data_IF_932055626049
#
_entry.id   IF_932055626049
#
_cell.length_a   1.000
_cell.length_b   1.000
_cell.length_c   1.000
_cell.angle_alpha   90.00
_cell.angle_beta   90.00
_cell.angle_gamma   90.00
#
_symmetry.space_group_name_H-M   'P 1'
#
loop_
_entity.id
_entity.type
_entity.pdbx_description
1 polymer ?
#
# COMPACT_ATOMS: atom_id res chain seq x y z
N UNK A 1 7.81 -15.81 -17.04
CA UNK A 1 7.30 -16.01 -15.68
C UNK A 1 6.56 -15.25 -15.03
N UNK A 2 5.47 -14.74 -14.87
CA UNK A 2 4.50 -13.22 -13.85
C UNK A 2 4.34 -13.70 -12.96
N UNK A 3 4.06 -12.84 -11.91
CA UNK A 3 3.57 -12.99 -10.43
C UNK A 3 2.12 -14.02 -10.56
N UNK A 4 1.46 -12.98 -11.56
CA UNK A 4 -0.23 -13.75 -11.45
C UNK A 4 0.03 -15.30 -12.36
N UNK A 5 0.92 -16.05 -13.40
CA UNK A 5 1.32 -16.94 -13.17
C UNK A 5 1.27 -18.04 -12.53
N UNK A 6 2.36 -17.53 -11.58
CA UNK A 6 3.08 -18.48 -10.46
C UNK A 6 2.03 -18.62 -9.31
N UNK A 7 0.76 -17.29 -9.30
CA UNK A 7 0.11 -17.81 -7.75
C UNK A 7 -1.33 -18.32 -8.19
N UNK A 8 -1.83 -18.03 -9.59
CA UNK A 8 -3.58 -18.25 -9.81
C UNK A 8 -3.29 -19.66 -9.74
N UNK A 9 -2.62 -20.62 -10.77
CA UNK A 9 -2.65 -22.17 -9.90
C UNK A 9 -2.74 -22.91 -8.81
N UNK A 10 -2.25 -21.98 -7.83
CA UNK A 10 -1.72 -22.43 -6.37
C UNK A 10 -3.10 -22.53 -5.99
N UNK A 11 -3.59 -20.95 -6.11
CA UNK A 11 -4.87 -20.59 -5.59
C UNK A 11 -6.08 -21.44 -5.99
N UNK A 12 -6.06 -22.13 -7.09
CA UNK A 12 -6.90 -22.90 -7.98
C UNK A 12 -7.01 -24.24 -7.06
N UNK A 13 -5.65 -24.69 -6.72
CA UNK A 13 -5.32 -25.93 -6.52
C UNK A 13 -5.82 -25.81 -4.96
N UNK A 14 -5.85 -25.03 -4.06
CA UNK A 14 -6.45 -25.05 -2.71
C UNK A 14 -7.39 -24.72 -3.02
N UNK A 15 -8.18 -24.22 -3.45
CA UNK A 15 -9.72 -23.64 -3.51
C UNK A 15 -10.23 -25.16 -3.60
N UNK A 16 -10.03 -25.94 -5.13
CA UNK A 16 -10.44 -26.70 -5.24
C UNK A 16 -9.93 -27.85 -3.91
N UNK A 17 -9.29 -28.23 -3.45
CA UNK A 17 -9.02 -28.95 -2.31
C UNK A 17 -9.92 -28.83 -0.95
N UNK A 18 -9.92 -27.14 -0.76
CA UNK A 18 -10.77 -27.23 0.46
C UNK A 18 -12.67 -27.04 -0.47
N UNK A 19 -12.54 -27.13 -1.56
CA UNK A 19 -14.11 -27.42 -1.78
C UNK A 19 -14.61 -28.86 -1.31
N UNK A 20 -13.82 -29.86 -2.03
CA UNK A 20 -13.62 -31.40 -1.95
C UNK A 20 -14.09 -31.92 -0.24
N UNK A 21 -12.91 -31.24 0.61
CA UNK A 21 -12.68 -31.72 1.77
C UNK A 21 -14.13 -31.08 2.71
N UNK A 22 -14.79 -29.69 2.12
CA UNK A 22 -15.75 -29.33 2.87
C UNK A 22 -17.40 -30.11 2.38
N UNK A 23 -17.30 -30.38 1.13
CA UNK A 23 -18.49 -31.13 0.43
C UNK A 23 -17.78 -32.28 1.26
N UNK A 24 -17.09 -33.04 1.44
CA UNK A 24 -17.35 -34.69 1.55
C UNK A 24 -17.47 -35.23 3.27
N UNK A 25 -16.57 -34.44 3.68
CA UNK A 25 -16.43 -33.95 5.67
C UNK A 25 -18.16 -33.29 5.85
N UNK A 26 -19.19 -32.51 5.68
CA UNK A 26 -20.71 -32.22 5.53
C UNK A 26 -21.56 -33.34 5.16
N UNK A 27 -21.14 -34.20 3.93
CA UNK A 27 -21.90 -35.12 3.69
C UNK A 27 -21.62 -36.49 4.21
N UNK A 28 -20.50 -36.37 4.60
CA UNK A 28 -20.38 -37.18 5.13
C UNK A 28 -21.03 -37.42 7.39
N UNK A 29 -21.04 -35.83 7.42
CA UNK A 29 -21.70 -35.21 8.53
C UNK A 29 -23.47 -35.63 8.67
N UNK A 30 -23.73 -35.24 7.26
CA UNK A 30 -25.02 -35.13 7.29
C UNK A 30 -25.32 -36.90 7.25
N UNK A 31 -25.11 -37.58 6.48
CA UNK A 31 -25.19 -38.96 6.21
C UNK A 31 -25.27 -39.55 7.74
N UNK A 32 -23.76 -39.45 8.81
CA UNK A 32 -24.21 -39.50 9.74
C UNK A 32 -25.04 -39.33 10.49
N UNK A 33 -25.58 -38.00 10.49
CA UNK A 33 -27.10 -37.89 11.74
C UNK A 33 -28.28 -37.82 10.82
N UNK A 34 -28.46 -38.12 9.65
CA UNK A 34 -29.61 -38.95 9.18
C UNK A 34 -29.82 -40.09 9.36
N UNK A 35 -28.90 -41.08 9.04
CA UNK A 35 -28.50 -42.40 9.12
C UNK A 35 -28.32 -42.87 10.53
N UNK A 36 -28.12 -42.57 11.49
CA UNK A 36 -27.84 -42.78 12.74
C UNK A 36 -28.68 -42.09 13.95
N UNK A 37 -29.57 -40.95 13.08
CA UNK A 37 -30.58 -40.15 13.91
C UNK A 37 -31.41 -41.53 15.01
N UNK A 38 -31.83 -41.09 16.23
CA UNK A 38 -32.16 -41.28 17.49
C UNK A 38 -33.40 -42.18 16.81
N UNK A 39 -34.14 -41.42 16.11
CA UNK A 39 -35.71 -42.26 15.48
C UNK A 39 -35.43 -43.62 14.57
N UNK A 40 -34.49 -43.08 14.19
CA UNK A 40 -33.72 -44.39 12.77
C UNK A 40 -33.35 -45.82 13.31
N UNK A 41 -32.64 -45.40 14.04
CA UNK A 41 -31.06 -46.39 15.27
C UNK A 41 -31.28 -45.79 16.63
N UNK A 42 -31.72 -46.35 17.20
CA UNK A 42 -32.94 -46.48 18.55
C UNK A 42 -31.40 -47.22 19.56
N UNK A 43 -31.03 -47.97 18.96
CA UNK A 43 -29.88 -48.97 19.82
C UNK A 43 -28.63 -48.78 19.27
N UNK A 44 -27.58 -48.55 19.80
CA UNK A 44 -26.36 -48.66 19.13
C UNK A 44 -25.87 -49.87 18.83
N UNK A 45 -25.61 -49.83 17.85
CA UNK A 45 -25.23 -51.32 16.94
C UNK A 45 -23.45 -51.80 16.96
N UNK A 46 -22.79 -50.99 17.00
CA UNK A 46 -21.24 -50.73 16.68
C UNK A 46 -20.29 -50.76 18.49
N UNK A 47 -19.51 -51.84 18.72
CA UNK A 47 -18.69 -51.91 19.58
C UNK A 47 -17.28 -51.58 19.45
N UNK A 48 -16.73 -51.14 17.92
CA UNK A 48 -15.68 -50.94 17.78
C UNK A 48 -15.17 -49.69 18.35
N UNK A 49 -13.96 -50.32 18.76
CA UNK A 49 -13.17 -48.36 19.33
C UNK A 49 -12.13 -48.39 18.55
N UNK A 50 -12.12 -48.97 17.62
CA UNK A 50 -10.68 -48.47 16.59
C UNK A 50 -10.53 -49.45 15.69
N UNK A 51 -9.92 -48.54 14.52
CA UNK A 51 -9.52 -49.16 13.47
C UNK A 51 -7.85 -48.42 12.80
N UNK A 52 -6.96 -48.99 12.96
CA UNK A 52 -6.08 -49.26 12.76
C UNK A 52 -5.34 -48.71 11.47
N UNK A 53 -5.79 -49.49 10.39
CA UNK A 53 -6.41 -49.19 9.12
C UNK A 53 -7.07 -47.32 8.95
N UNK A 54 -7.93 -47.16 9.74
CA UNK A 54 -8.25 -46.06 9.12
C UNK A 54 -7.75 -45.02 9.73
N UNK A 55 -6.96 -45.23 11.20
CA UNK A 55 -5.75 -44.10 11.85
C UNK A 55 -4.51 -43.88 10.81
N UNK A 56 -4.14 -44.65 9.98
CA UNK A 56 -2.96 -44.74 9.15
C UNK A 56 -3.47 -43.83 8.13
N UNK A 57 -4.58 -43.71 7.28
CA UNK A 57 -5.44 -43.27 5.99
C UNK A 57 -5.61 -41.66 6.36
N UNK A 58 -6.05 -41.47 7.53
CA UNK A 58 -6.45 -40.40 8.23
C UNK A 58 -5.51 -39.42 8.57
N UNK A 59 -4.38 -39.99 8.73
CA UNK A 59 -2.84 -39.41 9.19
C UNK A 59 -2.12 -39.38 8.27
N UNK A 60 -1.90 -40.17 7.09
CA UNK A 60 -0.91 -39.76 6.23
C UNK A 60 -1.72 -38.86 5.11
N UNK A 61 -2.89 -39.39 4.88
CA UNK A 61 -3.54 -38.30 4.01
C UNK A 61 -3.64 -36.82 3.94
N UNK A 62 -3.91 -36.15 5.10
CA UNK A 62 -3.73 -35.00 5.65
C UNK A 62 -1.82 -34.20 5.30
N UNK A 63 -1.32 -35.23 6.14
CA UNK A 63 0.34 -35.16 6.29
C UNK A 63 0.89 -34.99 4.21
N UNK A 64 0.11 -35.62 4.42
CA UNK A 64 0.64 -35.67 2.27
C UNK A 64 0.31 -34.58 1.56
N UNK A 65 -1.35 -34.31 2.13
CA UNK A 65 -1.66 -32.86 1.06
C UNK A 65 -1.09 -31.70 1.76
N UNK A 66 -0.67 -31.94 2.89
CA UNK A 66 -0.15 -30.70 3.82
C UNK A 66 1.35 -30.32 3.03
N UNK A 67 2.30 -31.69 2.90
CA UNK A 67 3.37 -31.42 2.60
C UNK A 67 3.41 -30.70 0.96
N UNK A 68 2.08 -31.50 0.10
CA UNK A 68 2.01 -30.84 -1.04
C UNK A 68 2.07 -29.19 -1.01
N UNK A 69 0.88 -28.73 -0.11
CA UNK A 69 0.52 -27.31 -0.18
C UNK A 69 2.00 -26.55 0.23
N UNK A 70 2.97 -27.05 0.93
CA UNK A 70 4.27 -26.29 1.47
C UNK A 70 4.93 -26.08 0.33
N UNK A 71 5.04 -27.43 -0.45
CA UNK A 71 5.98 -27.38 -2.13
C UNK A 71 5.58 -26.01 -3.05
N UNK A 72 4.36 -26.32 -3.13
CA UNK A 72 3.67 -25.25 -4.05
C UNK A 72 3.86 -23.92 -3.65
N UNK A 73 3.39 -23.52 -1.62
CA UNK A 73 3.37 -22.26 -0.94
C UNK A 73 4.95 -21.55 -1.38
N UNK A 74 5.93 -22.84 -1.17
CA UNK A 74 7.49 -22.57 -1.24
C UNK A 74 7.69 -22.07 -2.66
N UNK A 75 7.36 -22.65 -3.46
CA UNK A 75 8.03 -22.29 -5.33
C UNK A 75 7.15 -21.37 -5.81
N UNK A 76 5.67 -20.73 -5.13
CA UNK A 76 5.57 -19.01 -5.10
C UNK A 76 6.27 -18.11 -4.21
N UNK A 77 6.18 -18.51 -3.36
CA UNK A 77 7.54 -17.70 -2.43
C UNK A 77 8.86 -17.29 -3.10
N UNK A 78 9.19 -18.19 -3.49
CA UNK A 78 10.55 -17.90 -4.35
C UNK A 78 10.43 -17.14 -5.67
N UNK A 79 9.24 -17.31 -6.23
CA UNK A 79 9.15 -16.85 -7.15
C UNK A 79 8.97 -15.10 -7.01
N UNK A 80 7.78 -14.90 -5.85
CA UNK A 80 7.82 -13.48 -6.01
C UNK A 80 8.67 -12.61 -4.68
N UNK A 81 10.16 -13.43 -4.48
CA UNK A 81 11.10 -13.11 -4.26
C UNK A 81 12.29 -12.68 -4.95
N UNK A 82 12.50 -13.64 -6.23
CA UNK A 82 13.27 -13.36 -7.12
C UNK A 82 13.33 -12.78 -8.33
N UNK A 83 13.76 -11.65 -7.75
CA UNK A 83 13.34 -10.11 -9.20
C UNK A 83 14.29 -11.19 -10.26
N UNK A 84 13.53 -10.71 -11.72
CA UNK A 84 14.51 -11.23 -12.98
C UNK A 84 15.17 -10.28 -13.37
N UNK A 85 16.60 -10.89 -13.75
CA UNK A 85 17.39 -10.02 -14.19
C UNK A 85 16.97 -8.86 -15.17
N UNK A 86 17.76 -7.62 -15.28
CA UNK A 86 17.60 -6.48 -16.29
C UNK A 86 15.68 -5.74 -15.98
N UNK A 87 15.54 -6.07 -14.73
CA UNK A 87 14.02 -5.96 -13.86
C UNK A 87 14.35 -3.91 -13.86
N UNK A 88 13.49 -2.56 -14.43
CA UNK A 88 13.54 -1.86 -14.78
C UNK A 88 13.21 -1.33 -12.73
N UNK A 89 14.09 -0.63 -12.07
CA UNK A 89 14.14 -0.30 -10.86
C UNK A 89 13.49 1.55 -10.68
N UNK A 90 12.21 1.30 -9.76
CA UNK A 90 11.63 2.66 -9.66
C UNK A 90 11.31 2.94 -7.52
N UNK A 91 11.67 3.54 -7.04
CA UNK A 91 11.43 3.90 -5.63
C UNK A 91 9.68 4.44 -5.07
N UNK A 92 9.13 3.32 -4.46
CA UNK A 92 7.79 4.03 -4.25
C UNK A 92 7.95 4.77 -2.69
N UNK A 93 7.76 5.48 -2.45
CA UNK A 93 7.45 6.43 -1.52
C UNK A 93 6.12 6.53 -0.95
N UNK A 94 5.72 6.12 0.29
CA UNK A 94 4.69 6.02 1.07
C UNK A 94 4.76 7.05 2.30
N UNK A 95 4.04 7.85 1.90
CA UNK A 95 3.16 8.52 3.72
C UNK A 95 1.77 8.33 3.93
N UNK A 96 1.60 9.07 4.82
CA UNK A 96 0.45 9.28 4.96
C UNK A 96 -0.50 10.67 4.44
N UNK A 97 -1.56 10.51 3.13
CA UNK A 97 -1.59 9.36 2.56
C UNK A 97 -1.60 9.10 1.35
N UNK A 98 -0.45 9.34 0.50
CA UNK A 98 -0.44 9.10 -0.72
C UNK A 98 1.03 8.43 -1.29
N UNK A 99 1.08 8.50 -2.80
CA UNK A 99 2.34 7.76 -2.92
C UNK A 99 2.98 8.61 -4.54
N UNK A 100 4.36 8.81 -3.77
CA UNK A 100 5.23 9.55 -4.50
C UNK A 100 6.09 7.64 -5.75
N UNK A 101 6.46 8.19 -7.00
CA UNK A 101 7.37 7.32 -7.20
C UNK A 101 8.21 8.13 -8.29
N UNK A 102 9.79 7.61 -7.87
CA UNK A 102 10.53 8.17 -8.26
C UNK A 102 11.57 7.20 -9.38
N UNK A 103 12.10 7.79 -10.35
CA UNK A 103 12.38 7.11 -11.51
C UNK A 103 13.94 7.58 -11.70
N UNK A 104 14.83 6.32 -12.18
CA UNK A 104 16.06 6.62 -12.45
C UNK A 104 16.70 7.72 -12.98
N UNK A 105 16.11 8.75 -14.06
CA UNK A 105 16.34 9.76 -14.10
C UNK A 105 15.62 11.24 -13.68
N UNK A 106 15.41 10.92 -12.72
CA UNK A 106 15.16 12.14 -11.50
C UNK A 106 13.66 12.42 -11.61
N UNK A 107 12.57 12.36 -12.74
CA UNK A 107 11.11 12.50 -12.92
C UNK A 107 10.51 11.65 -11.59
N UNK A 108 9.53 12.45 -10.93
CA UNK A 108 8.61 11.83 -9.68
C UNK A 108 7.30 11.96 -10.26
N UNK A 109 5.99 11.17 -9.53
CA UNK A 109 4.84 11.15 -10.11
C UNK A 109 3.95 10.71 -9.14
N UNK A 110 2.59 10.88 -8.95
CA UNK A 110 2.17 10.00 -7.70
C UNK A 110 1.50 9.27 -8.51
N UNK A 111 1.34 8.73 -9.75
CA UNK A 111 1.28 7.30 -10.43
C UNK A 111 2.11 6.39 -10.65
N UNK A 112 1.69 5.42 -10.88
CA UNK A 112 3.29 4.35 -10.90
C UNK A 112 3.38 3.64 -12.92
N UNK A 113 4.12 4.92 -13.55
CA UNK A 113 4.12 4.51 -15.24
C UNK A 113 5.00 3.08 -14.86
N UNK A 114 4.73 2.32 -15.98
CA UNK A 114 5.63 0.99 -16.34
C UNK A 114 5.44 0.86 -17.51
N UNK A 115 6.20 0.04 -18.39
CA UNK A 115 6.46 -0.32 -20.05
C UNK A 115 5.65 -1.68 -19.75
N UNK A 116 5.09 -2.16 -20.28
CA UNK A 116 4.30 -3.41 -20.43
C UNK A 116 5.58 -4.34 -21.12
N UNK A 117 5.03 -5.41 -20.65
CA UNK A 117 5.79 -6.56 -20.73
C UNK A 117 7.21 -6.83 -20.34
N UNK A 118 7.84 -5.86 -19.11
CA UNK A 118 9.06 -5.55 -19.29
C UNK A 118 8.86 -6.23 -17.46
N UNK A 119 10.26 -6.89 -16.39
CA UNK A 119 9.92 -6.78 -15.05
C UNK A 119 10.14 -5.21 -14.35
N UNK A 120 9.52 -5.01 -12.96
CA UNK A 120 9.70 -3.56 -12.35
C UNK A 120 10.11 -4.22 -11.35
N UNK A 121 11.14 -3.68 -10.75
CA UNK A 121 11.31 -3.68 -9.37
C UNK A 121 10.86 -2.72 -8.47
N UNK A 122 9.67 -2.56 -7.72
CA UNK A 122 9.48 -1.61 -7.26
C UNK A 122 10.45 -1.51 -5.58
N UNK A 123 11.18 -0.66 -5.63
CA UNK A 123 11.84 -0.47 -4.13
C UNK A 123 11.41 0.25 -2.70
N UNK A 124 10.63 0.36 -2.08
CA UNK A 124 9.51 0.56 -1.04
C UNK A 124 10.26 1.32 0.02
N UNK A 125 10.10 2.20 0.47
CA UNK A 125 10.70 3.27 1.36
C UNK A 125 9.07 3.89 2.05
N UNK A 126 8.92 4.08 3.52
CA UNK A 126 8.01 4.79 4.31
C UNK A 126 8.73 5.90 4.52
N UNK A 127 8.23 7.16 4.60
CA UNK A 127 8.40 8.33 5.60
C UNK A 127 7.92 8.52 7.03
N UNK A 128 7.09 7.45 7.31
CA UNK A 128 6.17 7.73 8.65
C UNK A 128 5.73 6.24 8.72
N UNK A 129 4.82 5.58 9.05
CA UNK A 129 3.94 4.76 9.66
C UNK A 129 4.09 3.05 8.62
N UNK A 130 3.97 2.28 9.25
CA UNK A 130 3.49 1.29 8.23
C UNK A 130 2.47 1.62 7.12
N UNK A 131 2.97 1.31 5.82
CA UNK A 131 2.09 1.04 5.17
C UNK A 131 2.00 -0.26 3.85
N UNK A 132 0.87 -0.41 2.71
CA UNK A 132 1.08 -2.12 2.52
C UNK A 132 0.92 -1.71 1.14
N UNK A 133 1.84 -1.74 0.56
CA UNK A 133 1.91 -1.79 -0.61
C UNK A 133 0.61 -2.72 -1.95
N UNK A 134 -0.20 -2.56 -2.25
CA UNK A 134 -0.58 -3.81 -2.61
C UNK A 134 -1.70 -3.65 -4.04
N UNK A 135 -0.63 -4.35 -4.93
CA UNK A 135 -1.56 -4.76 -6.38
C UNK A 135 -2.26 -5.42 -7.24
N UNK A 136 -3.53 -5.35 -6.72
CA UNK A 136 -4.27 -6.72 -6.67
C UNK A 136 -4.34 -7.92 -8.36
N UNK A 137 -4.23 -6.43 -8.89
CA UNK A 137 -4.10 -7.25 -10.67
C UNK A 137 -2.70 -8.31 -10.84
N UNK A 138 -2.02 -8.12 -9.71
CA UNK A 138 -0.49 -8.61 -9.97
C UNK A 138 -0.03 -9.60 -8.78
N UNK A 139 -1.34 -10.44 -7.75
CA UNK A 139 -1.21 -10.81 -6.88
C UNK A 139 0.04 -10.35 -5.62
N UNK A 140 0.53 -8.87 -5.88
CA UNK A 140 1.87 -8.57 -5.14
C UNK A 140 1.29 -7.73 -3.87
N UNK A 141 1.98 -8.33 -2.60
CA UNK A 141 1.50 -7.35 -1.45
C UNK A 141 2.64 -7.24 -0.58
N UNK A 142 2.91 -6.50 -0.41
CA UNK A 142 4.28 -6.11 0.49
C UNK A 142 4.42 -4.74 1.58
N UNK A 143 4.13 -5.21 2.76
CA UNK A 143 4.24 -4.29 3.27
C UNK A 143 5.38 -3.10 3.44
N UNK A 144 5.48 -1.37 3.75
CA UNK A 144 6.32 -0.85 3.38
C UNK A 144 6.30 -0.48 5.00
N UNK A 145 7.94 -0.94 5.44
CA UNK A 145 7.95 -0.50 7.02
C UNK A 145 8.99 0.53 6.99
N UNK A 146 8.63 1.54 7.72
CA UNK A 146 9.92 2.57 8.22
C UNK A 146 11.27 1.82 8.45
N UNK A 147 12.39 2.78 8.04
CA UNK A 147 13.41 2.06 8.25
C UNK A 147 14.01 0.85 7.51
N UNK A 148 13.07 -0.07 7.47
CA UNK A 148 13.55 -1.34 6.49
C UNK A 148 13.77 -1.51 4.97
N UNK A 149 14.52 -1.81 4.37
CA UNK A 149 14.83 -1.75 2.97
C UNK A 149 13.91 -3.17 2.62
N UNK A 150 12.71 -2.53 1.70
CA UNK A 150 11.66 -3.92 1.34
C UNK A 150 11.89 -3.19 -0.12
N UNK A 151 10.95 -4.83 -0.97
CA UNK A 151 11.03 -4.59 -2.58
C UNK A 151 9.54 -5.00 -3.27
N UNK A 152 9.08 -4.79 -3.99
CA UNK A 152 8.20 -5.67 -5.09
C UNK A 152 8.51 -5.60 -5.94
N UNK A 153 7.81 -6.51 -7.04
CA UNK A 153 8.08 -6.61 -8.36
C UNK A 153 6.99 -7.45 -9.11
N UNK A 154 6.94 -6.85 -10.21
CA UNK A 154 5.86 -7.82 -11.20
C UNK A 154 5.99 -7.30 -13.01
N UNK A 155 5.43 -8.09 -13.66
CA UNK A 155 5.06 -7.84 -15.04
C UNK A 155 3.59 -7.15 -15.47
N UNK A 156 3.69 -5.58 -15.90
CA UNK A 156 2.50 -5.68 -16.53
C UNK A 156 2.42 -6.31 -17.75
N UNK A 157 1.10 -7.35 -18.16
CA UNK A 157 1.47 -7.92 -19.44
C UNK A 157 0.34 -6.91 -20.94
N UNK A 158 -0.60 -6.43 -20.11
CA UNK A 158 -1.56 -5.92 -20.97
C UNK A 158 -1.28 -4.37 -20.25
N UNK A 159 -1.84 -3.30 -21.43
CA UNK A 159 -1.20 -1.56 -21.10
C UNK A 159 -2.76 -1.94 -20.57
N UNK A 160 -3.03 -0.18 -19.19
CA UNK A 160 -4.08 -0.30 -18.76
C UNK A 160 -3.79 0.39 -17.05
N UNK A 161 -4.46 0.86 -16.81
CA UNK A 161 -4.36 1.75 -15.39
C UNK A 161 -5.27 0.47 -13.99
N UNK A 162 -3.57 0.20 -13.18
CA UNK A 162 -4.59 -1.17 -12.76
C UNK A 162 -4.41 -0.27 -11.34
N UNK A 163 -5.41 -0.92 -10.00
CA UNK A 163 -5.39 -0.06 -8.55
C UNK A 163 -4.03 -0.27 -7.95
N UNK A 164 -3.87 0.77 -7.15
CA UNK A 164 -2.53 0.41 -6.03
C UNK A 164 -3.18 0.80 -4.75
N UNK A 165 -3.82 -0.06 -3.94
CA UNK A 165 -3.98 0.07 -2.27
C UNK A 165 -2.92 0.30 -1.43
N UNK A 166 -3.17 1.16 -0.35
CA UNK A 166 -2.71 0.83 0.69
C UNK A 166 -3.49 0.17 1.56
N UNK A 167 -2.68 -1.42 2.10
CA UNK A 167 -3.27 -2.64 2.64
C UNK A 167 -2.82 -3.08 3.86
N UNK A 168 -2.31 -1.39 4.63
CA UNK A 168 -2.39 -1.69 5.85
C UNK A 168 -2.49 -0.47 6.65
N UNK A 169 -3.15 -0.42 7.85
CA UNK A 169 -4.34 0.62 8.37
C UNK A 169 -2.55 1.26 8.33
N UNK A 170 -3.30 2.51 7.98
CA UNK A 170 -2.12 3.73 8.14
C UNK A 170 -2.72 5.07 8.36
N UNK A 171 -3.94 5.11 9.08
CA UNK A 171 -4.55 6.59 9.66
C UNK A 171 -5.98 6.77 9.55
N UNK A 172 -6.20 8.00 9.66
CA UNK A 172 -8.14 8.02 9.14
C UNK A 172 -7.87 8.32 7.94
N UNK A 173 -7.30 8.46 7.07
CA UNK A 173 -7.54 8.48 5.46
C UNK A 173 -7.09 7.76 4.66
N UNK A 174 -7.09 6.64 5.37
CA UNK A 174 -5.92 5.00 4.99
C UNK A 174 -6.65 3.94 3.75
N UNK A 175 -8.56 4.67 3.71
CA UNK A 175 -8.76 3.86 2.54
C UNK A 175 -9.19 4.84 1.70
N UNK A 176 -8.52 6.04 1.64
CA UNK A 176 -8.20 7.10 0.56
C UNK A 176 -6.60 7.08 -0.08
N UNK A 177 -5.81 6.27 0.33
CA UNK A 177 -4.42 5.96 -0.13
C UNK A 177 -4.58 5.36 -1.15
N UNK A 178 -4.55 5.53 -2.13
CA UNK A 178 -5.16 4.82 -3.36
C UNK A 178 -3.91 5.77 -4.23
N UNK A 179 -4.04 4.82 -5.22
CA UNK A 179 -3.31 5.60 -6.69
C UNK A 179 -3.32 4.47 -7.75
N UNK A 180 -2.56 4.43 -9.28
CA UNK A 180 -2.51 3.32 -10.23
C UNK A 180 -1.48 3.26 -10.49
N UNK A 181 -1.31 2.17 -11.15
CA UNK A 181 -0.05 1.38 -12.14
C UNK A 181 -0.61 1.85 -13.47
N UNK A 182 0.00 2.52 -13.93
CA UNK A 182 -0.09 3.04 -15.65
C UNK A 182 0.65 2.03 -16.31
N UNK A 183 0.48 1.37 -16.71
CA UNK A 183 1.34 0.14 -17.92
C UNK A 183 0.98 0.85 -19.25
N UNK A 184 2.18 1.31 -19.93
CA UNK A 184 2.28 2.06 -21.11
C UNK A 184 2.83 1.05 -22.10
N UNK A 185 2.27 1.08 -23.37
CA UNK A 185 3.36 0.61 -24.67
C UNK A 185 4.43 1.28 -24.38
N UNK A 186 5.64 0.75 -25.19
CA UNK A 186 7.17 1.35 -25.20
C UNK A 186 7.30 2.27 -25.27
N UNK A 187 7.06 2.89 -26.44
CA UNK A 187 7.07 4.34 -27.08
C UNK A 187 6.36 5.18 -26.36
N UNK A 188 5.11 5.39 -25.67
CA UNK A 188 4.40 6.01 -25.02
C UNK A 188 5.59 6.41 -23.31
N UNK A 189 6.12 5.30 -22.97
CA UNK A 189 6.24 5.31 -22.05
C UNK A 189 8.03 6.02 -21.69
N UNK A 190 8.53 5.50 -23.00
CA UNK A 190 9.70 6.51 -23.50
C UNK A 190 9.39 7.72 -23.62
N UNK A 191 8.43 8.12 -24.24
CA UNK A 191 7.59 9.49 -24.13
C UNK A 191 7.69 9.75 -23.17
N UNK A 192 6.83 9.58 -21.97
CA UNK A 192 6.22 9.71 -20.78
C UNK A 192 7.76 10.25 -20.05
N UNK A 193 8.83 9.52 -19.94
CA UNK A 193 9.56 9.22 -19.59
C UNK A 193 10.63 10.77 -19.46
N UNK A 194 10.57 10.95 -20.61
CA UNK A 194 11.29 12.52 -21.60
C UNK A 194 10.42 13.51 -21.29
N UNK A 195 9.04 13.74 -21.05
CA UNK A 195 8.13 14.73 -20.76
C UNK A 195 8.95 15.50 -19.56
N UNK A 196 9.14 16.46 -19.71
CA UNK A 196 9.46 17.29 -18.19
C UNK A 196 10.74 17.33 -17.78
N UNK A 197 11.83 16.64 -18.51
CA UNK A 197 12.70 16.66 -18.46
C UNK A 197 14.11 17.81 -18.85
N UNK A 198 13.31 18.89 -19.52
CA UNK A 198 12.88 20.54 -19.92
C UNK A 198 12.87 21.47 -19.25
N UNK A 199 12.43 21.12 -18.17
CA UNK A 199 11.64 22.48 -17.81
C UNK A 199 12.68 23.64 -16.69
N UNK A 200 13.26 23.84 -16.86
CA UNK A 200 13.93 25.08 -16.50
C UNK A 200 13.16 26.38 -16.02
N UNK A 201 11.94 25.31 -15.86
CA UNK A 201 10.39 27.07 -15.45
C UNK A 201 10.56 26.59 -13.81
N UNK A 202 10.29 27.77 -12.51
CA UNK A 202 10.16 28.30 -11.26
C UNK A 202 8.97 26.82 -10.99
N UNK A 203 9.38 26.49 -9.91
CA UNK A 203 8.91 25.38 -9.98
C UNK A 203 7.04 25.71 -9.24
N UNK A 204 6.11 24.80 -9.50
CA UNK A 204 4.73 25.36 -8.99
C UNK A 204 4.51 24.70 -7.56
N UNK A 205 3.98 26.14 -6.87
CA UNK A 205 3.92 25.88 -5.72
C UNK A 205 2.67 24.54 -5.29
N UNK A 206 1.71 24.92 -6.17
CA UNK A 206 0.65 24.35 -6.10
C UNK A 206 0.86 22.22 -5.94
N UNK A 207 1.64 22.13 -7.87
CA UNK A 207 1.67 20.61 -8.17
C UNK A 207 3.22 20.16 -7.03
N UNK A 208 3.65 20.92 -6.16
CA UNK A 208 3.90 20.84 -4.95
C UNK A 208 3.42 20.47 -3.96
N UNK A 209 2.57 21.43 -3.11
CA UNK A 209 1.41 20.67 -2.04
C UNK A 209 0.81 19.63 -2.67
N UNK A 210 0.46 19.21 -3.78
CA UNK A 210 -0.25 17.65 -4.38
C UNK A 210 0.87 16.84 -4.08
N UNK A 211 1.96 17.09 -4.75
CA UNK A 211 3.07 15.71 -5.16
C UNK A 211 4.25 15.65 -3.76
N UNK A 212 3.75 16.70 -2.37
CA UNK A 212 4.48 16.22 -1.12
C UNK A 212 3.83 15.86 -0.38
N UNK A 213 2.61 16.14 -0.42
CA UNK A 213 1.20 14.95 0.34
C UNK A 213 0.52 16.12 1.43
N UNK A 214 1.06 17.36 1.14
CA UNK A 214 0.54 18.41 2.04
C UNK A 214 -0.79 18.39 1.95
N UNK A 215 -1.86 18.59 0.73
CA UNK A 215 -3.22 18.15 0.84
C UNK A 215 -4.39 17.09 1.44
N UNK A 216 -3.27 16.06 1.55
CA UNK A 216 -3.71 14.65 2.53
C UNK A 216 -4.42 15.04 3.58
N UNK A 217 -3.28 16.16 4.24
CA UNK A 217 -3.43 16.33 5.92
C UNK A 217 -4.57 17.89 6.00
N UNK A 218 -4.17 19.03 5.03
CA UNK A 218 -4.52 20.64 5.30
C UNK A 218 -5.64 20.49 3.83
N UNK A 219 -6.88 21.33 4.33
CA UNK A 219 -7.51 21.44 3.74
C UNK A 219 -8.17 22.91 2.60
N UNK A 220 -8.46 23.25 1.84
CA UNK A 220 -8.34 24.44 1.04
C UNK A 220 -9.45 24.90 0.91
N UNK A 221 -10.64 24.56 1.84
CA UNK A 221 -12.01 24.79 1.86
C UNK A 221 -12.02 25.83 3.47
N UNK A 222 -10.95 25.47 4.32
CA UNK A 222 -11.35 25.81 5.68
C UNK A 222 -11.97 25.38 6.71
N UNK A 223 -12.13 23.85 6.63
CA UNK A 223 -12.64 22.64 7.03
C UNK A 223 -11.43 21.78 7.54
N UNK A 224 -11.56 21.94 9.04
CA UNK A 224 -10.42 21.41 9.93
C UNK A 224 -10.21 19.70 9.54
N UNK A 225 -8.84 19.53 9.46
CA UNK A 225 -8.73 18.12 8.57
C UNK A 225 -8.11 17.70 9.78
N UNK A 226 -7.10 16.66 9.44
CA UNK A 226 -5.86 15.96 9.82
C UNK A 226 -4.65 17.28 10.28
N UNK A 227 -4.26 18.24 9.69
CA UNK A 227 -4.16 19.43 10.44
C UNK A 227 -4.51 20.78 9.92
N UNK A 228 -4.30 22.10 10.08
CA UNK A 228 -5.32 22.93 9.92
C UNK A 228 -5.44 23.40 8.31
N UNK A 229 -6.46 23.92 8.02
CA UNK A 229 -7.12 24.67 6.69
C UNK A 229 -6.28 26.05 5.86
N UNK A 230 -5.39 25.66 5.33
CA UNK A 230 -4.37 26.32 4.77
C UNK A 230 -5.11 27.58 3.84
N UNK A 231 -6.47 27.26 4.06
CA UNK A 231 -7.65 28.86 3.49
C UNK A 231 -7.15 30.04 3.99
N UNK A 232 -6.73 30.90 3.16
CA UNK A 232 -6.43 32.48 4.29
C UNK A 232 -5.60 32.53 5.51
N UNK A 233 -4.41 31.82 4.95
CA UNK A 233 -3.81 31.30 6.27
C UNK A 233 -2.69 32.32 6.41
N UNK A 234 -2.42 33.39 5.71
CA UNK A 234 -1.79 34.43 6.20
C UNK A 234 -2.26 35.44 6.90
N UNK A 235 -1.47 36.43 7.62
CA UNK A 235 -2.25 37.05 9.20
C UNK A 235 -3.32 36.29 10.16
N UNK A 236 -3.63 34.99 10.13
CA UNK A 236 -4.42 34.26 10.89
C UNK A 236 -3.82 34.28 12.27
N UNK A 237 -4.17 34.80 13.60
CA UNK A 237 -3.82 34.68 14.76
C UNK A 237 -4.02 33.26 15.04
N UNK A 238 -2.58 32.18 15.27
CA UNK A 238 -3.12 30.99 16.04
C UNK A 238 -2.62 30.61 17.14
N UNK A 239 -3.37 29.89 18.33
CA UNK A 239 -2.55 29.53 19.13
C UNK A 239 -1.72 27.95 18.91
N UNK A 240 -0.66 28.54 19.25
CA UNK A 240 0.54 27.09 19.36
C UNK A 240 1.03 26.94 20.67
N UNK A 241 0.99 26.08 20.98
CA UNK A 241 1.71 24.81 21.70
C UNK A 241 2.99 24.83 21.66
N UNK A 242 4.52 25.49 22.50
CA UNK A 242 5.83 24.98 22.09
C UNK A 242 6.41 24.55 23.26
N UNK A 243 7.66 23.84 23.47
CA UNK A 243 8.18 23.69 24.69
C UNK A 243 8.15 24.97 25.61
N UNK A 244 8.27 25.48 25.75
CA UNK A 244 8.22 26.96 26.97
C UNK A 244 6.34 27.44 27.22
N UNK A 245 5.83 26.34 26.97
CA UNK A 245 4.20 26.91 26.61
C UNK A 245 3.20 27.33 25.33
N UNK A 246 2.35 27.81 26.26
CA UNK A 246 0.98 28.45 25.12
C UNK A 246 1.55 29.81 24.72
N UNK A 247 1.61 30.02 23.29
CA UNK A 247 1.31 31.27 23.01
C UNK A 247 0.72 31.82 21.35
N UNK A 248 0.05 33.04 21.16
CA UNK A 248 -0.53 33.28 20.31
C UNK A 248 0.26 33.88 18.91
N UNK A 249 0.63 33.40 18.02
CA UNK A 249 1.86 33.48 16.66
C UNK A 249 0.43 34.04 15.36
N UNK A 250 0.80 35.72 14.90
CA UNK A 250 0.26 35.80 13.43
C UNK A 250 0.95 34.85 12.33
N UNK A 251 0.36 34.59 11.43
CA UNK A 251 1.35 33.52 10.88
C UNK A 251 1.53 34.17 10.09
N UNK A 252 2.97 34.24 9.30
CA UNK A 252 3.45 35.29 8.40
C UNK A 252 4.91 34.36 7.90
N UNK A 253 5.42 34.55 7.06
CA UNK A 253 6.43 33.79 6.42
C UNK A 253 7.31 32.97 7.07
N UNK A 254 8.07 33.36 8.42
CA UNK A 254 8.91 32.85 8.88
C UNK A 254 7.89 31.51 9.68
N UNK A 255 6.96 31.84 10.48
CA UNK A 255 6.06 30.64 11.14
C UNK A 255 5.72 29.84 9.73
N UNK A 256 5.52 30.28 8.58
CA UNK A 256 5.05 28.99 7.44
C UNK A 256 6.42 28.24 6.85
N UNK A 257 7.39 29.05 6.52
CA UNK A 257 8.91 28.52 6.52
C UNK A 257 9.04 27.53 7.79
N UNK A 258 9.30 27.95 9.04
CA UNK A 258 9.50 27.04 10.46
C UNK A 258 8.36 25.58 10.56
N UNK A 259 6.52 26.59 10.13
CA UNK A 259 6.02 24.79 10.36
C UNK A 259 6.56 23.87 9.16
N UNK A 260 7.43 24.04 7.93
CA UNK A 260 7.55 23.14 7.20
C UNK A 260 8.47 22.65 7.50
N UNK A 261 9.85 23.07 7.34
CA UNK A 261 11.17 22.71 8.15
C UNK A 261 10.60 21.83 9.62
N UNK A 262 10.39 22.39 10.45
CA UNK A 262 10.16 22.08 12.02
C UNK A 262 8.76 22.35 12.31
N UNK A 263 7.92 21.03 11.97
CA UNK A 263 6.72 21.19 12.32
C UNK A 263 6.50 20.65 13.87
N UNK A 264 7.42 20.21 14.49
CA UNK A 264 7.59 20.41 15.67
C UNK A 264 7.50 21.35 16.59
N UNK A 265 7.86 22.41 16.06
CA UNK A 265 8.06 23.37 16.66
C UNK A 265 7.29 24.45 17.43
N UNK A 266 6.41 24.84 16.67
CA UNK A 266 5.12 25.17 17.11
C UNK A 266 3.15 24.90 16.79
N UNK A 267 3.28 23.43 17.55
CA UNK A 267 2.31 22.59 17.27
C UNK A 267 0.55 23.67 17.57
N UNK A 268 -0.04 23.86 16.23
CA UNK A 268 -1.38 24.46 16.41
C UNK A 268 -2.23 23.67 17.24
N UNK A 269 -2.47 24.48 18.69
CA UNK A 269 -2.86 24.26 19.42
C UNK A 269 -4.33 22.94 19.33
N UNK A 270 -4.88 22.01 19.37
CA UNK A 270 -6.07 20.95 18.74
C UNK A 270 -5.33 19.84 17.64
N UNK A 271 -4.32 20.16 17.07
CA UNK A 271 -4.15 19.13 16.58
C UNK A 271 -2.90 17.91 16.78
N UNK A 272 -2.83 17.21 16.19
CA UNK A 272 -1.86 16.14 17.15
C UNK A 272 -0.33 16.49 16.03
N UNK A 273 0.83 16.19 16.57
CA UNK A 273 2.05 16.33 16.71
C UNK A 273 2.48 15.29 15.23
N UNK A 274 1.97 15.13 14.09
CA UNK A 274 1.78 13.88 13.41
C UNK A 274 2.00 14.51 11.83
N UNK A 275 2.37 15.83 11.66
CA UNK A 275 2.80 16.82 10.80
C UNK A 275 4.46 16.00 10.04
N UNK A 276 4.84 15.56 9.26
CA UNK A 276 6.26 14.63 8.91
C UNK A 276 7.18 16.00 8.42
N UNK A 277 8.47 16.18 8.39
CA UNK A 277 9.66 17.02 8.25
C UNK A 277 10.08 16.36 6.44
N UNK A 278 9.57 17.26 5.89
CA UNK A 278 9.01 17.05 4.57
C UNK A 278 10.83 17.55 3.93
N UNK A 279 11.68 16.88 3.30
CA UNK A 279 12.78 17.69 2.58
C UNK A 279 12.36 18.34 1.30
N UNK A 280 12.78 19.57 1.24
CA UNK A 280 12.26 20.58 -0.08
C UNK A 280 13.91 21.51 -0.43
N UNK A 281 13.62 21.62 -1.60
CA UNK A 281 14.95 22.62 -1.71
C UNK A 281 14.44 23.82 -1.88
N UNK A 282 15.40 24.60 -2.17
CA UNK A 282 15.08 26.22 -1.51
C UNK A 282 14.23 26.78 -2.37
N UNK A 283 14.16 26.48 -3.47
CA UNK A 283 13.36 27.06 -4.95
C UNK A 283 11.60 26.38 -4.65
N UNK A 284 11.81 24.77 -4.29
CA UNK A 284 10.28 24.51 -3.92
C UNK A 284 10.06 24.97 -3.20
N UNK A 285 10.55 25.13 -1.92
CA UNK A 285 10.45 25.78 -0.70
C UNK A 285 9.36 27.03 -1.23
N UNK A 286 10.07 27.92 -1.48
CA UNK A 286 9.92 29.59 -1.60
C UNK A 286 8.71 29.19 -2.79
N UNK A 287 8.82 28.45 -4.17
CA UNK A 287 7.44 28.20 -4.78
C UNK A 287 6.03 27.70 -3.89
N UNK A 288 6.17 26.46 -2.65
CA UNK A 288 5.52 25.96 -1.78
C UNK A 288 4.58 27.47 -1.34
N UNK A 289 5.55 28.07 -0.48
CA UNK A 289 4.95 29.28 0.46
C UNK A 289 4.25 30.10 -0.30
N UNK A 290 4.72 30.67 -1.70
CA UNK A 290 4.03 31.93 -2.71
C UNK A 290 2.70 31.53 -2.92
N UNK A 291 2.57 30.03 -3.40
CA UNK A 291 1.33 29.63 -3.53
C UNK A 291 0.43 29.18 -2.05
N UNK A 292 0.79 28.74 -1.02
CA UNK A 292 -0.06 29.11 0.38
C UNK A 292 -0.51 30.77 0.72
N UNK A 293 0.70 31.44 0.64
CA UNK A 293 -0.08 32.87 0.46
C UNK A 293 -0.79 33.34 -0.53
N UNK A 294 -1.39 32.93 -1.90
CA UNK A 294 -2.28 32.99 -2.58
C UNK A 294 -3.93 32.55 -2.10
N UNK A 295 -3.29 31.51 -1.33
CA UNK A 295 -5.02 30.96 -0.63
C UNK A 295 -5.30 31.87 0.39
N UNK A 296 -6.96 32.55 -0.16
CA UNK A 296 -7.50 33.33 1.01
C UNK A 296 -9.16 32.43 1.28
#
# INVERSE_FOLDING_TARGET
MTTTEAIDPIFMFLFGACLLLLIGITAAMVFFVVRYHRSRAPEATSDNNGNLWLEIVWTLLPTLLVMAMFYYGWSGYLSLRNVPAGAMEVTATARMWSWSFSYPNGKTSPKLYVPVGKPVKVNLVSEDVIHGFFLPAFRVKRDVVPGMKNHAWFVASKAGSYDLFCSQYCGTKHSAMISTVEALPEAEYAAWLQEGQGGTGKPDGKKLAEEKGCLGCHSLDGAPGVGPSFKGIMGRSVLVVTKGGERTITVDDAYLKRSVLEPGADLVKGFPPIMPTIPLKEEELAALLEYLKGLK
#
